data_IF_519108968264
#
_entry.id   IF_519108968264
#
_cell.length_a   1.000
_cell.length_b   1.000
_cell.length_c   1.000
_cell.angle_alpha   90.00
_cell.angle_beta   90.00
_cell.angle_gamma   90.00
#
_symmetry.space_group_name_H-M   'P 1'
#
loop_
_entity.id
_entity.type
_entity.pdbx_description
1 polymer ?
#
# COMPACT_ATOMS: atom_id res chain seq x y z
N UNK A 1 -5.90 -15.42 6.34
CA UNK A 1 -5.54 -15.15 7.93
C UNK A 1 -5.92 -16.75 8.55
N UNK A 2 -7.18 -16.90 8.31
CA UNK A 2 -8.50 -18.21 8.88
C UNK A 2 -7.23 -19.39 8.83
N UNK A 3 -6.69 -19.43 7.69
CA UNK A 3 -6.02 -20.74 7.44
C UNK A 3 -4.39 -20.69 8.70
N UNK A 4 -3.99 -19.44 8.87
CA UNK A 4 -2.68 -19.66 9.08
C UNK A 4 -3.15 -19.35 10.79
N UNK A 5 -4.53 -18.91 11.50
CA UNK A 5 -4.65 -19.41 13.27
C UNK A 5 -4.81 -20.49 13.19
N UNK A 6 -5.57 -21.04 12.40
CA UNK A 6 -5.94 -22.85 12.35
C UNK A 6 -3.98 -23.47 12.97
N UNK A 7 -3.53 -22.97 11.70
CA UNK A 7 -1.90 -23.65 12.02
C UNK A 7 -1.36 -23.26 13.15
N UNK A 8 -0.85 -22.04 13.59
CA UNK A 8 -0.28 -21.57 14.66
C UNK A 8 -0.76 -21.78 16.49
N UNK A 9 -2.14 -22.72 16.07
CA UNK A 9 -3.03 -23.01 17.46
C UNK A 9 -2.00 -23.69 18.77
N UNK A 10 -2.71 -22.95 20.03
CA UNK A 10 -4.07 -22.79 20.24
C UNK A 10 -4.43 -21.15 20.56
N UNK A 11 -3.68 -20.58 20.43
CA UNK A 11 -3.77 -19.02 20.89
C UNK A 11 -2.65 -18.25 20.21
N UNK A 12 -2.75 -18.26 18.84
CA UNK A 12 -1.93 -17.31 17.70
C UNK A 12 -1.97 -15.72 18.03
N UNK A 13 -0.73 -15.07 18.08
CA UNK A 13 -1.18 -13.55 18.71
C UNK A 13 -0.96 -12.97 16.99
N UNK A 14 -1.85 -12.02 17.12
CA UNK A 14 -1.60 -11.10 15.35
C UNK A 14 -1.36 -9.91 15.61
N UNK A 15 0.00 -9.48 15.05
CA UNK A 15 0.32 -8.04 15.18
C UNK A 15 0.10 -7.04 13.48
N UNK A 16 -0.82 -6.37 13.65
CA UNK A 16 -1.08 -5.70 12.00
C UNK A 16 0.15 -4.12 12.69
N UNK A 17 0.92 -4.35 11.80
CA UNK A 17 1.27 -2.76 11.49
C UNK A 17 1.07 -2.22 10.50
N UNK A 18 0.65 -0.47 11.00
CA UNK A 18 0.46 0.69 10.75
C UNK A 18 0.81 1.43 9.69
N UNK A 19 2.63 0.96 10.04
CA UNK A 19 3.72 1.47 9.09
C UNK A 19 4.83 0.93 9.67
N UNK A 20 6.25 1.72 9.01
CA UNK A 20 7.52 0.62 9.21
C UNK A 20 7.74 0.59 9.99
N UNK A 21 7.58 1.92 11.39
CA UNK A 21 8.57 1.95 12.32
C UNK A 21 8.03 1.36 13.70
N UNK A 22 6.93 0.53 13.12
CA UNK A 22 6.08 -0.54 14.33
C UNK A 22 6.72 -1.92 14.70
N UNK A 23 7.72 -1.81 13.32
CA UNK A 23 8.65 -3.18 13.03
C UNK A 23 10.41 -2.95 13.67
N UNK A 24 10.75 -3.90 14.38
CA UNK A 24 12.40 -3.51 14.97
C UNK A 24 13.20 -3.67 13.82
N UNK A 25 14.26 -3.25 13.88
CA UNK A 25 15.26 -3.37 12.53
C UNK A 25 15.54 -4.79 12.39
N UNK A 26 15.55 -5.67 13.58
CA UNK A 26 15.99 -6.96 13.43
C UNK A 26 15.14 -8.12 12.92
N UNK A 27 13.77 -7.51 13.20
CA UNK A 27 12.63 -8.12 12.35
C UNK A 27 12.33 -8.10 10.66
N UNK A 28 12.69 -6.55 10.83
CA UNK A 28 12.58 -6.19 9.20
C UNK A 28 13.60 -6.37 8.32
N UNK A 29 14.85 -6.58 8.75
CA UNK A 29 15.79 -7.40 7.82
C UNK A 29 15.24 -8.68 7.38
N UNK A 30 14.57 -9.62 7.88
CA UNK A 30 13.98 -10.55 7.94
C UNK A 30 13.10 -10.62 6.44
N UNK A 31 12.22 -9.45 6.24
CA UNK A 31 11.75 -9.03 4.95
C UNK A 31 12.44 -8.93 3.78
N UNK A 32 13.79 -8.56 3.76
CA UNK A 32 14.64 -7.76 2.61
C UNK A 32 15.34 -8.70 2.61
N UNK A 33 15.43 -9.77 0.94
CA UNK A 33 15.77 -10.61 0.69
C UNK A 33 15.53 -10.97 -1.12
N UNK A 34 16.16 -12.00 -1.31
CA UNK A 34 15.79 -12.73 -2.79
C UNK A 34 14.70 -12.98 -2.46
N UNK A 35 13.75 -13.55 -1.69
CA UNK A 35 12.35 -13.76 -1.29
C UNK A 35 11.64 -11.93 -1.09
N UNK A 36 12.32 -11.34 -1.64
CA UNK A 36 11.06 -9.98 -1.53
C UNK A 36 10.71 -9.41 -2.53
N UNK A 37 8.98 -9.61 -2.43
CA UNK A 37 7.94 -9.18 -3.77
C UNK A 37 8.76 -7.60 -4.27
N UNK A 38 9.33 -7.45 -4.90
CA UNK A 38 10.04 -6.55 -5.43
C UNK A 38 8.79 -5.38 -7.02
N UNK A 39 8.11 -4.79 -7.39
CA UNK A 39 7.58 -4.16 -8.00
C UNK A 39 8.39 -3.20 -8.92
N UNK A 40 8.59 -3.48 -10.02
CA UNK A 40 9.50 -2.76 -11.07
C UNK A 40 8.91 -1.63 -11.94
N UNK A 41 9.39 -0.23 -11.01
CA UNK A 41 8.69 1.20 -11.72
C UNK A 41 9.07 1.33 -13.28
N UNK A 42 8.62 0.89 -14.26
CA UNK A 42 8.79 1.11 -15.72
C UNK A 42 8.16 2.13 -16.53
N UNK A 43 8.83 3.59 -17.13
CA UNK A 43 8.34 4.31 -17.43
C UNK A 43 8.72 4.81 -18.90
N UNK A 44 8.06 4.68 -19.70
CA UNK A 44 7.96 4.85 -21.36
C UNK A 44 8.08 5.87 -22.09
N UNK A 45 8.96 6.69 -22.85
CA UNK A 45 8.69 8.18 -22.98
C UNK A 45 7.58 8.44 -24.06
N UNK A 46 6.43 7.41 -24.41
CA UNK A 46 4.89 7.77 -24.66
C UNK A 46 4.10 8.03 -23.24
N UNK A 47 4.53 7.55 -22.37
CA UNK A 47 3.69 8.11 -21.34
C UNK A 47 3.88 9.20 -20.92
N UNK A 48 2.36 9.90 -20.49
CA UNK A 48 2.39 11.28 -20.43
C UNK A 48 3.11 11.41 -19.17
N UNK A 49 4.38 11.11 -18.61
CA UNK A 49 4.80 11.12 -17.24
C UNK A 49 4.15 12.62 -16.74
N UNK A 50 4.86 13.43 -17.62
CA UNK A 50 4.88 14.91 -17.09
C UNK A 50 3.31 15.53 -16.73
N UNK A 51 2.57 15.14 -17.63
CA UNK A 51 1.35 15.37 -17.19
C UNK A 51 0.29 14.55 -16.31
N UNK A 52 0.72 13.28 -16.09
CA UNK A 52 0.58 12.56 -14.75
C UNK A 52 1.04 13.09 -13.39
N UNK A 53 2.14 13.77 -13.41
CA UNK A 53 2.79 13.82 -12.18
C UNK A 53 2.25 15.61 -12.19
N UNK A 54 2.16 16.20 -13.16
CA UNK A 54 1.73 17.56 -12.69
C UNK A 54 0.08 17.64 -12.25
N UNK A 55 -0.50 16.93 -12.76
CA UNK A 55 -2.42 16.73 -12.44
C UNK A 55 -2.07 15.89 -10.84
N UNK A 56 -1.48 15.05 -10.27
CA UNK A 56 -1.61 14.48 -9.09
C UNK A 56 -0.46 14.98 -7.83
N UNK A 57 0.29 15.42 -8.65
CA UNK A 57 1.50 16.51 -7.39
C UNK A 57 1.76 18.12 -7.64
N UNK A 58 0.72 18.77 -8.59
CA UNK A 58 0.62 20.02 -8.40
C UNK A 58 -0.29 20.72 -7.89
N UNK A 59 -0.76 21.88 -8.52
CA UNK A 59 -1.84 22.89 -7.60
C UNK A 59 -3.13 22.08 -7.48
N UNK A 60 -3.13 22.17 -6.42
CA UNK A 60 -5.26 21.79 -5.89
C UNK A 60 -6.06 22.58 -6.90
N UNK A 61 -6.83 22.06 -7.96
CA UNK A 61 -7.37 22.54 -8.95
C UNK A 61 -8.86 21.51 -8.68
N UNK A 62 -9.69 22.60 -9.33
CA UNK A 62 -11.29 21.87 -8.97
C UNK A 62 -11.48 20.45 -9.57
N UNK A 63 -10.62 20.73 -11.46
CA UNK A 63 -10.87 19.34 -11.78
C UNK A 63 -10.15 18.11 -11.07
N UNK A 64 -9.24 18.33 -10.05
CA UNK A 64 -8.13 17.24 -9.55
C UNK A 64 -9.40 16.98 -8.63
N UNK A 65 -9.61 17.56 -7.97
CA UNK A 65 -11.17 17.61 -6.63
C UNK A 65 -11.91 16.54 -7.33
N UNK A 66 -12.46 17.33 -8.52
CA UNK A 66 -13.79 16.47 -8.93
C UNK A 66 -13.37 15.04 -9.43
N UNK A 67 -12.21 15.07 -9.82
CA UNK A 67 -11.70 13.26 -10.33
C UNK A 67 -11.68 12.79 -9.08
N UNK A 68 -10.64 13.12 -8.08
CA UNK A 68 -10.56 12.27 -6.83
C UNK A 68 -12.24 11.85 -6.06
N UNK A 69 -13.41 12.77 -6.13
CA UNK A 69 -14.34 12.26 -6.02
C UNK A 69 -15.27 11.47 -6.41
N UNK A 70 -14.91 11.50 -7.83
CA UNK A 70 -16.00 10.27 -8.53
C UNK A 70 -15.12 8.97 -8.60
N UNK A 71 -13.40 8.84 -7.95
CA UNK A 71 -12.58 8.42 -8.14
C UNK A 71 -12.79 7.41 -6.99
N UNK A 72 -13.12 8.10 -5.80
CA UNK A 72 -12.86 7.53 -4.41
C UNK A 72 -13.64 6.43 -4.06
N UNK A 73 -13.20 5.05 -4.19
CA UNK A 73 -13.55 3.53 -3.69
C UNK A 73 -13.42 3.76 -2.05
N UNK A 74 -14.49 3.81 -1.49
CA UNK A 74 -14.96 3.69 0.23
C UNK A 74 -14.94 2.29 0.45
N UNK A 75 -13.79 1.89 1.00
CA UNK A 75 -13.68 0.61 1.33
C UNK A 75 -14.89 0.78 2.39
N UNK A 76 -15.98 0.00 2.78
CA UNK A 76 -16.72 0.21 4.40
C UNK A 76 -15.70 -0.82 5.07
N UNK A 77 -15.16 -0.20 5.98
CA UNK A 77 -14.60 -0.65 7.00
C UNK A 77 -15.60 -2.37 7.42
N UNK A 78 -15.61 -3.67 7.10
CA UNK A 78 -15.95 -4.91 8.03
C UNK A 78 -15.34 -5.03 8.81
N UNK A 79 -14.69 -4.18 9.93
CA UNK A 79 -14.67 -3.89 11.36
C UNK A 79 -16.09 -4.50 11.88
N UNK A 80 -16.67 -5.66 11.60
CA UNK A 80 -17.62 -6.24 12.77
C UNK A 80 -17.57 -8.00 12.82
#
# INVERSE_FOLDING_TARGET
>A
WVNAINELSPNPEITRFKGLGEISPDEFKHFIGKDMRLEQVTLRKTDAVKELLEFYMGKNTMERQNFIIDNLVIEEDLAS
#
